data_IF_857037773779
#
_entry.id   IF_857037773779
#
_cell.length_a   1.000
_cell.length_b   1.000
_cell.length_c   1.000
_cell.angle_alpha   90.00
_cell.angle_beta   90.00
_cell.angle_gamma   90.00
#
_symmetry.space_group_name_H-M   'P 1'
#
loop_
_entity.id
_entity.type
_entity.pdbx_description
1 polymer ?
#
# COMPACT_ATOMS: atom_id res chain seq x y z
N UNK A 1 1.55 10.83 2.35
CA UNK A 1 1.45 11.88 3.63
C UNK A 1 1.58 13.04 3.14
N UNK A 2 2.42 14.37 2.96
CA UNK A 2 1.79 15.69 2.72
C UNK A 2 0.82 16.03 2.15
N UNK A 3 0.16 15.72 1.03
CA UNK A 3 -1.28 15.35 0.43
C UNK A 3 -2.06 15.29 1.81
N UNK A 4 -2.19 13.56 2.22
CA UNK A 4 -3.14 13.03 2.15
C UNK A 4 -3.64 13.62 4.28
N UNK A 5 -1.95 14.53 4.60
CA UNK A 5 -2.24 15.15 5.74
C UNK A 5 -2.57 16.52 5.53
N UNK A 6 -2.32 17.03 4.37
CA UNK A 6 -2.93 18.24 4.25
C UNK A 6 -1.68 19.51 5.06
N UNK A 7 -0.37 18.73 5.04
CA UNK A 7 0.78 19.54 5.19
C UNK A 7 1.89 20.04 4.63
N UNK A 8 2.35 20.67 3.93
CA UNK A 8 3.14 20.96 3.47
C UNK A 8 4.83 21.31 4.47
N UNK A 9 5.70 19.87 4.02
CA UNK A 9 6.72 19.73 4.45
C UNK A 9 8.07 20.17 3.49
N UNK A 10 7.60 20.92 2.83
CA UNK A 10 8.86 21.79 1.57
C UNK A 10 9.59 20.66 0.34
N UNK A 11 8.41 19.55 0.63
CA UNK A 11 8.81 18.73 -0.38
C UNK A 11 8.31 18.90 -2.20
N UNK A 12 8.59 18.37 -3.21
CA UNK A 12 7.81 18.41 -4.62
C UNK A 12 7.89 17.13 -5.46
N UNK A 13 6.61 16.69 -5.02
CA UNK A 13 7.00 15.65 -6.51
C UNK A 13 7.32 15.84 -7.89
N UNK A 14 8.68 15.30 -8.68
CA UNK A 14 8.54 15.23 -9.82
C UNK A 14 8.64 14.09 -10.28
N UNK A 15 8.56 13.93 -11.77
CA UNK A 15 8.34 12.95 -13.09
C UNK A 15 9.90 12.64 -12.93
N UNK A 16 10.42 11.51 -13.27
CA UNK A 16 11.73 10.77 -13.81
C UNK A 16 12.35 11.54 -14.86
N UNK A 17 11.79 12.78 -15.83
CA UNK A 17 12.70 12.76 -16.34
C UNK A 17 13.09 14.71 -16.25
N UNK A 18 12.49 14.88 -14.54
CA UNK A 18 12.65 16.04 -14.40
C UNK A 18 13.98 15.61 -13.32
N UNK A 19 14.16 14.58 -12.42
CA UNK A 19 14.57 13.91 -11.56
C UNK A 19 15.79 14.06 -12.44
N UNK A 20 16.00 13.17 -13.62
CA UNK A 20 17.36 13.22 -14.42
C UNK A 20 18.14 14.39 -14.56
N UNK A 21 16.80 15.34 -15.36
CA UNK A 21 17.70 16.34 -15.55
C UNK A 21 18.07 17.21 -14.56
N UNK A 22 17.42 16.96 -13.68
CA UNK A 22 18.24 17.28 -12.14
C UNK A 22 19.93 16.93 -11.96
N UNK A 23 19.56 15.93 -12.04
CA UNK A 23 20.68 14.75 -11.71
C UNK A 23 21.95 14.76 -12.25
N UNK A 24 21.74 15.15 -13.51
CA UNK A 24 22.94 15.52 -15.10
C UNK A 24 22.94 17.50 -14.75
N UNK A 25 22.58 17.99 -14.29
CA UNK A 25 22.40 19.08 -14.35
C UNK A 25 23.57 19.48 -12.95
N UNK A 26 23.26 18.53 -12.17
CA UNK A 26 24.01 18.45 -10.96
C UNK A 26 25.45 17.65 -11.01
N UNK A 27 25.35 16.76 -11.20
CA UNK A 27 26.78 15.58 -11.76
C UNK A 27 27.66 16.44 -13.01
N UNK A 28 27.07 17.07 -13.61
CA UNK A 28 27.75 18.21 -14.49
C UNK A 28 28.35 19.17 -14.23
N UNK A 29 27.89 19.99 -13.14
CA UNK A 29 28.36 20.99 -12.75
C UNK A 29 29.49 20.66 -11.81
N UNK A 30 29.40 19.38 -11.03
CA UNK A 30 30.88 19.14 -10.26
C UNK A 30 31.28 18.21 -11.16
N UNK A 31 31.50 18.27 -12.29
CA UNK A 31 32.51 17.79 -13.78
C UNK A 31 33.45 18.88 -13.52
N UNK A 32 32.65 19.82 -14.22
CA UNK A 32 32.99 21.06 -14.64
C UNK A 32 33.96 21.68 -13.39
N UNK A 33 33.68 21.94 -12.42
CA UNK A 33 33.92 22.54 -10.83
C UNK A 33 35.31 21.91 -10.88
N UNK A 34 35.64 20.46 -10.66
CA UNK A 34 36.92 19.37 -10.85
C UNK A 34 37.55 20.09 -11.95
N UNK A 35 37.14 19.73 -13.42
CA UNK A 35 38.41 20.41 -14.34
C UNK A 35 38.71 21.72 -13.94
N UNK A 36 38.18 22.64 -13.57
CA UNK A 36 38.66 24.02 -13.87
C UNK A 36 39.33 24.25 -12.13
N UNK A 37 39.24 23.56 -11.36
CA UNK A 37 40.15 23.84 -9.99
C UNK A 37 41.54 22.54 -10.26
N UNK A 38 41.62 21.64 -11.16
CA UNK A 38 42.58 20.79 -11.24
C UNK A 38 43.07 19.56 -10.39
N UNK A 39 41.58 19.50 -9.92
CA UNK A 39 41.02 17.91 -9.33
C UNK A 39 40.96 16.44 -10.39
N UNK A 40 41.10 15.29 -9.55
CA UNK A 40 40.95 14.24 -10.84
C UNK A 40 39.57 14.25 -11.33
N UNK A 41 40.02 14.03 -12.26
CA UNK A 41 39.04 14.14 -13.62
C UNK A 41 37.39 13.32 -13.38
N UNK A 42 36.22 13.55 -13.35
CA UNK A 42 35.26 13.12 -13.43
C UNK A 42 34.66 13.17 -14.95
N UNK A 43 35.21 11.53 -15.41
CA UNK A 43 34.23 11.19 -16.66
C UNK A 43 33.05 11.28 -16.94
N UNK A 44 32.80 10.94 -18.28
CA UNK A 44 31.40 11.44 -18.49
C UNK A 44 30.64 10.19 -18.16
N UNK A 45 31.50 8.91 -18.06
CA UNK A 45 30.50 7.23 -17.80
C UNK A 45 30.83 7.82 -16.22
N UNK A 46 30.95 8.42 -15.42
CA UNK A 46 30.71 8.35 -13.85
C UNK A 46 29.57 9.86 -13.91
N UNK A 47 29.41 10.72 -14.40
CA UNK A 47 28.74 11.45 -14.83
C UNK A 47 26.93 10.67 -15.37
N UNK A 48 27.25 9.94 -15.98
CA UNK A 48 25.91 9.17 -16.56
C UNK A 48 25.87 8.21 -15.56
N UNK A 49 26.80 7.48 -14.44
CA UNK A 49 26.81 6.50 -13.56
C UNK A 49 25.77 7.37 -12.38
N UNK A 50 25.97 8.70 -12.04
CA UNK A 50 25.43 9.36 -11.11
C UNK A 50 24.11 9.77 -11.79
N UNK A 51 23.40 9.79 -12.66
CA UNK A 51 22.40 10.33 -13.50
C UNK A 51 21.09 9.30 -13.12
N UNK A 52 21.60 7.77 -13.18
CA UNK A 52 20.56 6.49 -13.16
C UNK A 52 21.10 5.75 -11.46
N UNK A 53 21.91 6.16 -11.16
CA UNK A 53 22.07 5.09 -9.86
C UNK A 53 21.48 5.34 -9.02
N UNK A 54 21.32 3.94 -8.57
CA UNK A 54 19.55 3.99 -7.14
C UNK A 54 20.74 4.20 -5.81
N UNK A 55 22.10 3.69 -6.15
CA UNK A 55 22.45 3.82 -4.98
C UNK A 55 24.38 3.95 -4.92
N UNK A 56 24.67 4.68 -4.19
CA UNK A 56 26.25 4.60 -3.77
C UNK A 56 26.97 3.24 -4.66
N UNK A 57 26.67 1.89 -4.32
CA UNK A 57 27.35 0.61 -4.95
C UNK A 57 27.43 1.11 -6.76
N UNK A 58 26.54 1.82 -7.08
CA UNK A 58 26.70 1.58 -8.49
C UNK A 58 27.23 2.61 -8.79
N UNK A 59 27.99 3.13 -8.55
CA UNK A 59 29.21 4.66 -8.81
C UNK A 59 30.39 3.71 -9.28
N UNK A 60 30.75 4.01 -10.45
CA UNK A 60 32.65 4.00 -10.48
C UNK A 60 33.40 3.82 -9.37
N UNK A 61 34.33 2.62 -9.32
CA UNK A 61 35.50 3.52 -8.43
C UNK A 61 36.55 4.05 -9.07
N UNK A 62 36.77 5.23 -7.73
CA UNK A 62 37.50 6.46 -7.82
C UNK A 62 39.11 6.29 -7.28
N UNK A 63 39.82 6.81 -7.42
CA UNK A 63 41.06 6.94 -6.68
C UNK A 63 40.99 7.84 -5.64
N UNK A 64 40.87 7.12 -4.60
CA UNK A 64 40.46 7.64 -3.22
C UNK A 64 41.72 8.45 -2.96
N UNK A 65 43.13 8.04 -2.62
CA UNK A 65 44.73 8.48 -2.75
C UNK A 65 44.37 10.02 -3.30
N UNK A 66 44.37 9.98 -4.48
CA UNK A 66 44.21 10.89 -5.70
C UNK A 66 43.05 12.29 -4.94
N UNK A 67 41.86 11.69 -4.80
CA UNK A 67 41.09 12.53 -4.40
C UNK A 67 41.37 13.13 -2.91
N UNK A 68 41.40 12.62 -2.09
CA UNK A 68 41.88 12.88 -0.94
C UNK A 68 42.88 14.18 -0.94
N UNK A 69 43.95 13.92 -1.65
CA UNK A 69 45.11 14.72 -1.92
C UNK A 69 44.77 15.90 -2.31
N UNK A 70 44.06 15.88 -3.31
CA UNK A 70 43.56 17.18 -3.63
C UNK A 70 42.40 17.94 -2.82
N UNK A 71 42.20 17.29 -2.19
CA UNK A 71 40.99 17.79 -0.68
C UNK A 71 41.56 18.25 0.04
N UNK A 72 43.07 17.80 0.72
CA UNK A 72 43.67 18.19 1.22
C UNK A 72 44.55 19.74 1.05
N UNK A 73 44.69 19.57 -0.55
CA UNK A 73 45.47 20.83 -0.97
C UNK A 73 44.40 21.92 -1.38
N UNK A 74 43.12 21.64 -1.32
CA UNK A 74 42.57 22.86 -1.81
C UNK A 74 42.01 23.39 -0.01
N UNK A 75 41.95 22.53 0.67
CA UNK A 75 41.69 23.24 2.53
C UNK A 75 43.68 23.61 2.64
N UNK A 76 44.41 23.70 2.01
CA UNK A 76 45.24 24.28 2.48
C UNK A 76 45.69 25.69 1.93
N UNK A 77 44.84 25.64 0.61
CA UNK A 77 44.49 26.96 -0.05
C UNK A 77 44.19 28.31 0.59
N UNK A 78 44.34 29.43 0.00
CA UNK A 78 42.74 30.49 -0.33
C UNK A 78 41.45 30.38 -0.97
N UNK A 79 41.55 29.13 -1.54
CA UNK A 79 40.33 29.17 -2.45
C UNK A 79 39.02 28.84 -1.50
N UNK A 80 37.83 29.61 -2.15
CA UNK A 80 36.83 29.88 -1.13
C UNK A 80 35.61 29.36 -1.95
N UNK A 81 34.13 29.04 -1.61
CA UNK A 81 33.35 29.48 -2.07
C UNK A 81 33.20 30.04 -3.33
N UNK A 82 33.54 31.33 -3.27
CA UNK A 82 34.24 32.24 -4.53
C UNK A 82 34.44 31.58 -5.65
N UNK A 83 35.82 31.40 -5.06
CA UNK A 83 36.09 30.25 -6.74
C UNK A 83 35.64 28.93 -7.00
N UNK A 84 34.67 28.47 -6.34
CA UNK A 84 33.81 27.52 -6.89
C UNK A 84 32.67 28.48 -7.53
N UNK A 85 32.28 29.41 -7.46
CA UNK A 85 31.30 30.10 -7.97
C UNK A 85 31.91 30.53 -9.22
N UNK A 86 32.97 31.24 -9.36
CA UNK A 86 33.55 31.69 -10.32
C UNK A 86 33.67 29.94 -11.71
N UNK A 87 34.14 28.65 -11.06
CA UNK A 87 34.09 28.14 -11.44
C UNK A 87 33.19 27.61 -12.73
N UNK A 88 31.67 27.90 -11.70
CA UNK A 88 30.20 27.51 -12.36
C UNK A 88 30.40 28.18 -13.42
N UNK A 89 30.49 30.10 -13.33
CA UNK A 89 30.59 30.77 -14.13
C UNK A 89 30.79 30.37 -15.37
N UNK A 90 32.26 30.17 -15.50
CA UNK A 90 33.30 29.78 -16.61
C UNK A 90 32.60 29.11 -17.39
N UNK A 91 32.05 28.19 -16.75
CA UNK A 91 31.51 26.66 -17.40
C UNK A 91 29.67 26.92 -17.60
N UNK A 92 29.00 28.08 -17.72
CA UNK A 92 27.82 28.29 -18.22
C UNK A 92 26.90 27.63 -17.04
N UNK A 93 27.16 27.13 -15.97
CA UNK A 93 26.54 26.96 -14.71
C UNK A 93 25.90 28.53 -13.83
N UNK A 94 25.61 29.13 -14.68
CA UNK A 94 24.86 30.04 -14.15
C UNK A 94 23.98 30.46 -12.85
N UNK A 95 22.97 29.51 -12.86
CA UNK A 95 21.60 29.59 -12.46
C UNK A 95 22.59 28.58 -10.97
N UNK A 96 23.25 27.85 -10.85
CA UNK A 96 24.14 27.14 -9.86
C UNK A 96 25.04 28.09 -9.15
N UNK A 97 25.99 28.77 -9.74
CA UNK A 97 26.60 29.93 -9.19
C UNK A 97 25.78 30.52 -8.66
N UNK A 98 24.89 31.14 -8.87
CA UNK A 98 24.38 32.22 -8.43
C UNK A 98 23.41 31.58 -6.99
N UNK A 99 22.93 30.16 -7.32
CA UNK A 99 22.40 30.08 -6.04
C UNK A 99 23.20 29.67 -4.74
N UNK A 100 25.02 29.26 -5.05
CA UNK A 100 25.57 28.87 -4.16
C UNK A 100 25.99 30.47 -3.48
N UNK A 101 26.26 30.82 -4.48
CA UNK A 101 26.54 32.66 -4.02
C UNK A 101 25.73 33.28 -3.18
N UNK A 102 24.23 33.01 -3.26
CA UNK A 102 23.30 33.60 -2.50
C UNK A 102 23.12 32.83 -1.02
N UNK A 103 23.33 31.60 -1.40
CA UNK A 103 23.53 31.17 0.07
C UNK A 103 24.68 31.41 0.90
N UNK A 104 26.02 31.68 0.03
CA UNK A 104 26.76 31.88 0.85
C UNK A 104 26.32 34.09 1.64
N UNK A 105 25.84 34.87 0.77
CA UNK A 105 25.35 35.40 1.24
C UNK A 105 24.38 35.47 2.63
N UNK A 106 23.76 34.87 2.68
CA UNK A 106 22.79 34.17 3.62
C UNK A 106 23.63 33.26 5.14
N UNK A 107 24.65 32.79 4.58
CA UNK A 107 25.68 32.51 5.91
C UNK A 107 26.04 33.53 6.53
N UNK A 108 26.88 34.64 5.74
CA UNK A 108 27.67 35.99 6.31
C UNK A 108 26.40 36.87 7.26
N UNK A 109 24.96 36.91 6.57
CA UNK A 109 24.24 37.34 7.46
C UNK A 109 23.62 36.84 8.55
N UNK A 110 23.80 35.47 8.87
CA UNK A 110 23.78 34.66 9.80
C UNK A 110 22.17 34.51 10.48
N UNK A 111 20.90 35.22 9.28
CA UNK A 111 19.70 35.05 9.98
C UNK A 111 19.25 33.63 9.98
N UNK A 112 19.95 32.50 9.42
CA UNK A 112 19.16 30.89 9.25
C UNK A 112 19.63 30.76 10.76
N UNK A 113 20.44 30.99 11.71
CA UNK A 113 20.56 30.86 12.24
C UNK A 113 19.57 30.72 13.60
N UNK A 114 18.70 31.51 13.42
CA UNK A 114 17.26 31.61 13.99
C UNK A 114 16.17 30.65 13.87
N UNK A 115 15.80 30.13 15.30
CA UNK A 115 14.99 29.04 15.50
C UNK A 115 13.94 28.87 14.25
N UNK A 116 13.71 27.98 13.78
CA UNK A 116 12.55 27.96 12.78
C UNK A 116 12.98 28.64 11.36
N UNK A 117 14.02 29.39 10.93
CA UNK A 117 14.15 30.00 9.83
C UNK A 117 14.49 28.73 8.53
N UNK A 118 13.60 29.53 7.61
CA UNK A 118 13.97 28.52 6.37
C UNK A 118 14.24 29.44 5.22
N UNK A 119 14.74 28.69 3.83
CA UNK A 119 14.74 29.33 2.58
C UNK A 119 14.08 29.19 2.04
N UNK A 120 13.85 30.25 1.02
CA UNK A 120 13.08 30.28 -0.10
C UNK A 120 13.51 29.77 -1.50
N UNK A 121 12.35 30.25 -2.03
CA UNK A 121 13.02 29.18 -3.44
C UNK A 121 13.84 30.37 -4.21
N UNK A 122 14.47 31.54 -3.92
CA UNK A 122 15.46 32.65 -3.75
C UNK A 122 16.45 32.12 -3.17
N UNK A 123 16.93 31.34 -2.11
CA UNK A 123 17.76 31.41 -0.71
C UNK A 123 17.81 32.38 -0.42
N UNK A 124 16.62 33.09 -0.05
CA UNK A 124 16.47 33.76 1.05
C UNK A 124 16.21 33.55 2.32
N UNK A 125 16.59 33.75 3.33
CA UNK A 125 16.17 33.28 4.55
C UNK A 125 15.24 34.02 5.21
N UNK A 126 13.88 33.66 5.67
CA UNK A 126 12.77 33.78 6.22
C UNK A 126 13.00 33.27 7.82
N UNK A 127 13.02 34.45 8.43
CA UNK A 127 12.91 34.07 10.20
C UNK A 127 12.33 35.14 10.95
N UNK A 128 12.30 34.64 12.64
CA UNK A 128 11.78 35.71 13.03
C UNK A 128 11.72 37.19 13.19
N UNK A 129 13.57 37.10 12.28
CA UNK A 129 13.82 39.07 12.39
C UNK A 129 12.89 39.73 11.19
N UNK A 130 12.84 38.61 9.98
CA UNK A 130 12.44 39.59 8.97
C UNK A 130 11.22 39.27 8.25
N UNK A 131 10.53 37.92 9.13
CA UNK A 131 9.18 37.47 8.80
C UNK A 131 8.62 37.14 10.27
N UNK A 132 7.58 38.15 10.46
CA UNK A 132 6.89 38.62 11.97
C UNK A 132 5.96 37.05 11.78
N UNK A 133 6.35 36.52 13.26
CA UNK A 133 5.07 35.13 13.57
C UNK A 133 3.68 35.86 13.99
N UNK A 134 3.01 36.15 12.83
CA UNK A 134 1.26 36.48 13.03
C UNK A 134 0.51 35.44 14.02
N UNK A 135 1.35 34.21 14.17
CA UNK A 135 -0.09 33.23 14.59
C UNK A 135 -0.54 33.90 16.16
N UNK A 136 -2.13 33.73 15.46
CA UNK A 136 -2.91 34.10 17.00
C UNK A 136 -3.13 33.03 17.87
N UNK A 137 -3.09 31.54 17.39
CA UNK A 137 -3.11 30.43 18.14
C UNK A 137 -4.02 29.20 16.80
N UNK A 138 -4.54 28.05 17.28
CA UNK A 138 -4.79 27.31 16.40
C UNK A 138 -5.45 27.62 15.25
N UNK A 139 -5.17 27.36 13.93
CA UNK A 139 -5.80 27.35 12.71
C UNK A 139 -5.56 28.72 12.13
N UNK A 140 -4.65 29.81 12.90
CA UNK A 140 -4.55 30.94 12.37
C UNK A 140 -2.61 31.39 11.79
N UNK A 141 -2.24 30.19 11.25
CA UNK A 141 -1.21 30.22 10.72
C UNK A 141 -1.18 29.68 9.39
N UNK A 142 -0.16 29.46 8.94
CA UNK A 142 -0.38 29.21 7.59
C UNK A 142 -0.99 28.21 7.27
N UNK A 143 -1.71 27.79 6.03
CA UNK A 143 -2.81 26.89 5.63
C UNK A 143 -2.02 26.33 4.48
N UNK A 144 -2.67 25.02 4.06
CA UNK A 144 -2.70 24.44 2.49
C UNK A 144 -3.78 24.94 1.57
N UNK A 145 -5.27 25.01 2.75
CA UNK A 145 -6.74 25.27 1.91
C UNK A 145 -6.62 26.91 1.99
N UNK A 146 -5.34 27.80 1.96
CA UNK A 146 -6.05 28.93 2.04
C UNK A 146 -5.75 29.49 0.39
N UNK A 147 -6.82 30.20 -0.17
CA UNK A 147 -6.74 30.52 -1.67
C UNK A 147 -5.57 31.05 -1.99
N UNK A 148 -4.78 31.65 -1.06
CA UNK A 148 -3.33 32.13 -0.96
C UNK A 148 -2.28 31.25 -2.25
N UNK A 149 -2.64 29.98 -0.81
CA UNK A 149 -1.76 28.47 -1.34
C UNK A 149 -1.99 28.12 -2.70
N UNK A 150 -3.22 28.07 -3.07
CA UNK A 150 -3.63 27.30 -4.22
C UNK A 150 -2.92 26.59 -4.60
N UNK A 151 -1.97 27.06 -5.67
CA UNK A 151 -1.20 27.27 -6.34
C UNK A 151 -0.10 25.85 -5.67
N UNK A 152 0.22 26.52 -4.59
CA UNK A 152 0.94 25.07 -3.48
C UNK A 152 0.16 23.78 -3.58
N UNK A 153 -0.95 23.62 -2.96
CA UNK A 153 -2.06 22.94 -2.90
C UNK A 153 -2.03 21.68 -3.66
N UNK A 154 -2.01 22.74 -5.08
CA UNK A 154 -2.00 21.57 -6.53
C UNK A 154 -0.88 20.73 -6.89
N UNK A 155 0.78 21.71 -6.09
CA UNK A 155 1.67 21.51 -6.54
C UNK A 155 1.48 19.99 -6.00
N UNK A 156 1.89 20.00 -4.59
CA UNK A 156 1.64 18.92 -3.75
C UNK A 156 0.54 17.50 -3.97
N UNK A 157 -0.67 17.86 -5.07
CA UNK A 157 -1.55 16.98 -5.08
C UNK A 157 -1.10 16.35 -6.36
N UNK A 158 -0.32 17.08 -6.98
CA UNK A 158 -0.14 16.13 -8.69
C UNK A 158 1.21 14.68 -8.27
N UNK A 159 0.45 14.60 -7.63
CA UNK A 159 1.69 13.19 -7.25
C UNK A 159 1.94 11.82 -8.58
N UNK A 160 3.08 12.23 -8.88
CA UNK A 160 3.24 10.54 -10.80
C UNK A 160 3.24 9.80 -10.42
N UNK A 161 2.69 9.49 -9.32
CA UNK A 161 2.57 7.75 -9.17
C UNK A 161 1.48 7.54 -8.58
N UNK A 162 0.18 8.25 -8.85
CA UNK A 162 -0.88 8.10 -8.69
C UNK A 162 -1.79 6.53 -9.11
N UNK A 163 -2.15 5.77 -8.46
CA UNK A 163 -2.71 5.10 -9.04
C UNK A 163 -4.04 5.25 -8.85
N UNK A 164 -4.93 4.19 -10.02
CA UNK A 164 -6.29 4.89 -9.54
C UNK A 164 -6.87 3.49 -8.57
N UNK A 165 -7.24 3.83 -7.49
CA UNK A 165 -8.43 2.78 -6.57
C UNK A 165 -9.01 1.16 -6.89
N UNK A 166 -9.29 1.73 -8.82
CA UNK A 166 -10.31 0.71 -9.47
C UNK A 166 -8.93 -1.01 -9.87
N UNK A 167 -8.05 0.01 -10.05
CA UNK A 167 -6.30 -1.12 -10.77
C UNK A 167 -6.04 -1.59 -9.47
N UNK A 168 -6.15 -1.45 -8.64
CA UNK A 168 -5.66 -2.27 -7.74
C UNK A 168 -6.70 -3.51 -7.36
N UNK A 169 -7.74 -3.18 -7.68
CA UNK A 169 -8.96 -4.70 -7.34
C UNK A 169 -9.03 -5.12 -8.85
N UNK A 170 -9.10 -4.55 -9.56
CA UNK A 170 -9.31 -4.97 -10.82
C UNK A 170 -9.51 -6.18 -11.60
N UNK A 171 -8.38 -6.76 -11.29
CA UNK A 171 -8.56 -8.65 -11.24
C UNK A 171 -9.32 -9.11 -10.34
N UNK A 172 -9.69 -8.81 -9.35
CA UNK A 172 -10.82 -9.64 -8.52
C UNK A 172 -12.77 -8.82 -8.87
N UNK A 173 -12.27 -8.12 -10.36
CA UNK A 173 -14.10 -7.90 -10.64
C UNK A 173 -14.19 -8.88 -11.86
N UNK A 174 -15.05 -9.46 -11.68
CA UNK A 174 -15.37 -10.40 -13.24
C UNK A 174 -16.55 -10.53 -13.31
N UNK A 175 -17.23 -10.92 -14.42
CA UNK A 175 -18.58 -11.56 -14.64
C UNK A 175 -18.99 -12.63 -13.47
N UNK A 176 -20.16 -11.93 -12.94
CA UNK A 176 -20.84 -13.26 -11.85
C UNK A 176 -20.57 -15.04 -12.42
N UNK A 177 -20.04 -15.63 -11.25
CA UNK A 177 -19.94 -16.87 -11.44
C UNK A 177 -21.33 -18.08 -12.26
N UNK A 178 -21.40 -18.47 -13.69
CA UNK A 178 -22.95 -19.23 -14.44
C UNK A 178 -23.35 -20.04 -13.61
N UNK A 179 -22.34 -20.69 -13.36
CA UNK A 179 -22.66 -22.12 -12.30
C UNK A 179 -23.10 -21.70 -10.49
N UNK A 180 -23.43 -20.42 -10.18
CA UNK A 180 -23.32 -20.55 -8.95
C UNK A 180 -24.65 -19.30 -8.69
N UNK A 181 -26.04 -19.69 -8.87
CA UNK A 181 -27.76 -19.28 -8.73
C UNK A 181 -28.38 -19.16 -7.42
N UNK A 182 -29.25 -18.30 -7.17
CA UNK A 182 -30.07 -17.90 -5.93
C UNK A 182 -31.36 -19.21 -6.52
N UNK A 183 -31.52 -19.73 -5.04
CA UNK A 183 -33.08 -20.85 -4.82
C UNK A 183 -34.26 -20.03 -4.32
N UNK A 184 -34.00 -19.61 -3.11
CA UNK A 184 -35.19 -19.22 -2.34
C UNK A 184 -34.53 -19.01 -0.84
N UNK A 185 -35.10 -18.15 0.08
CA UNK A 185 -34.72 -17.94 1.06
C UNK A 185 -34.04 -19.12 2.14
N UNK A 186 -32.66 -19.03 2.47
CA UNK A 186 -32.56 -20.24 3.26
C UNK A 186 -33.17 -20.61 4.65
N UNK A 187 -33.59 -21.28 4.61
CA UNK A 187 -34.13 -21.95 6.13
C UNK A 187 -33.01 -23.24 6.65
N UNK A 188 -33.74 -23.08 8.34
CA UNK A 188 -33.03 -23.66 9.03
C UNK A 188 -32.96 -25.38 8.66
N UNK A 189 -31.46 -25.82 8.41
CA UNK A 189 -31.38 -27.24 7.83
C UNK A 189 -31.92 -28.33 9.40
N UNK A 190 -32.80 -29.37 8.67
CA UNK A 190 -32.99 -30.61 10.10
C UNK A 190 -31.97 -31.74 9.81
N UNK A 191 -31.06 -32.03 8.82
CA UNK A 191 -30.06 -32.70 8.87
C UNK A 191 -28.67 -32.45 9.14
N UNK A 192 -27.76 -33.12 9.84
CA UNK A 192 -26.25 -33.29 9.93
C UNK A 192 -25.72 -32.66 8.51
N UNK A 193 -25.15 -31.59 8.46
CA UNK A 193 -25.11 -30.39 7.60
C UNK A 193 -24.32 -29.69 7.90
N UNK A 194 -23.09 -28.87 6.77
CA UNK A 194 -22.17 -27.93 7.11
C UNK A 194 -22.95 -26.70 6.09
N UNK A 195 -23.25 -25.54 7.02
CA UNK A 195 -23.60 -24.57 5.75
C UNK A 195 -22.38 -23.28 5.72
N UNK A 196 -22.09 -23.10 4.39
CA UNK A 196 -21.24 -22.56 3.91
C UNK A 196 -21.68 -20.66 3.38
N UNK A 197 -21.64 -20.15 4.31
CA UNK A 197 -21.97 -18.52 4.18
C UNK A 197 -21.13 -17.93 3.34
N UNK A 198 -21.29 -17.35 2.47
CA UNK A 198 -20.62 -16.26 1.38
C UNK A 198 -21.11 -14.95 1.72
N UNK A 199 -20.49 -13.99 1.37
CA UNK A 199 -20.63 -12.15 1.49
C UNK A 199 -21.38 -12.10 0.28
N UNK A 200 -21.78 -10.82 0.62
CA UNK A 200 -22.72 -10.65 -0.83
C UNK A 200 -21.82 -10.48 -2.31
N UNK A 201 -21.14 -10.29 -1.71
CA UNK A 201 -20.38 -9.95 -3.40
C UNK A 201 -19.99 -11.10 -4.17
N UNK A 202 -20.01 -12.23 -3.45
CA UNK A 202 -19.11 -13.30 -3.45
C UNK A 202 -19.73 -14.13 -4.90
N UNK A 203 -19.09 -14.42 -5.60
CA UNK A 203 -19.54 -14.80 -7.05
C UNK A 203 -19.78 -14.20 -8.07
N UNK A 204 -20.39 -12.75 -7.66
CA UNK A 204 -21.03 -11.69 -8.61
C UNK A 204 -20.47 -10.54 -8.97
N UNK A 205 -20.08 -9.69 -7.70
CA UNK A 205 -19.39 -8.40 -8.36
C UNK A 205 -17.84 -8.33 -7.83
N UNK A 206 -17.53 -9.42 -7.37
CA UNK A 206 -16.53 -10.04 -6.53
C UNK A 206 -16.36 -11.80 -7.32
N UNK A 207 -14.85 -12.04 -7.89
CA UNK A 207 -15.06 -13.92 -8.81
C UNK A 207 -13.47 -14.47 -7.92
N UNK A 208 -12.80 -13.49 -7.32
CA UNK A 208 -11.19 -13.96 -7.04
C UNK A 208 -11.29 -13.15 -5.56
N UNK A 209 -10.39 -14.25 -5.08
CA UNK A 209 -9.85 -14.05 -3.57
C UNK A 209 -8.58 -12.52 -3.92
N UNK A 210 -8.19 -12.37 -3.06
CA UNK A 210 -7.13 -11.47 -2.70
C UNK A 210 -5.76 -11.71 -3.37
N UNK A 211 -5.15 -12.74 -3.15
CA UNK A 211 -4.46 -13.61 -4.38
C UNK A 211 -4.23 -14.55 -5.48
N UNK A 212 -6.04 -13.65 -5.98
CA UNK A 212 -6.36 -14.24 -7.31
C UNK A 212 -6.83 -15.34 -7.20
N UNK A 213 -6.92 -16.80 -6.31
CA UNK A 213 -7.64 -17.34 -6.70
C UNK A 213 -9.28 -17.05 -6.88
N UNK A 214 -9.73 -18.20 -7.68
CA UNK A 214 -11.22 -18.38 -8.31
C UNK A 214 -11.88 -18.51 -7.09
N UNK A 215 -13.63 -17.34 -7.17
CA UNK A 215 -14.55 -18.03 -5.98
C UNK A 215 -14.58 -19.42 -6.15
N UNK A 216 -14.83 -19.69 -7.47
CA UNK A 216 -15.62 -21.46 -7.82
C UNK A 216 -14.21 -22.74 -7.31
N UNK A 217 -12.99 -22.47 -7.60
CA UNK A 217 -12.36 -23.57 -6.94
C UNK A 217 -12.07 -23.27 -5.10
N UNK A 218 -12.32 -22.36 -4.74
CA UNK A 218 -12.90 -21.71 -3.59
C UNK A 218 -13.35 -22.38 -2.72
N UNK A 219 -14.95 -22.56 -3.73
CA UNK A 219 -16.25 -22.95 -2.91
C UNK A 219 -16.25 -24.75 -3.25
N UNK A 220 -15.71 -25.07 -4.31
CA UNK A 220 -15.46 -26.58 -4.82
C UNK A 220 -14.48 -26.96 -3.41
N UNK A 221 -13.33 -26.71 -3.25
CA UNK A 221 -12.49 -27.34 -2.63
C UNK A 221 -12.74 -27.01 -0.95
N UNK A 222 -13.88 -25.81 -0.11
CA UNK A 222 -14.49 -26.18 1.03
C UNK A 222 -15.55 -27.19 0.69
N UNK A 223 -16.37 -27.49 -0.42
CA UNK A 223 -17.25 -28.25 -0.15
C UNK A 223 -16.80 -29.58 -0.73
N UNK A 224 -15.36 -29.99 -0.99
CA UNK A 224 -14.84 -31.27 -1.21
C UNK A 224 -14.22 -31.41 -0.06
N UNK A 225 -13.95 -30.48 0.53
CA UNK A 225 -13.66 -31.26 2.23
C UNK A 225 -14.50 -31.93 3.18
N UNK A 226 -15.45 -31.14 2.91
CA UNK A 226 -17.14 -31.60 3.44
C UNK A 226 -17.82 -32.86 3.75
N UNK A 227 -17.16 -33.66 2.11
CA UNK A 227 -17.52 -34.58 1.19
C UNK A 227 -16.73 -35.83 1.54
N UNK A 228 -15.84 -35.42 1.67
CA UNK A 228 -14.41 -36.19 2.18
C UNK A 228 -15.02 -36.52 3.46
N UNK A 229 -15.46 -36.25 4.33
CA UNK A 229 -15.69 -36.42 5.69
C UNK A 229 -17.14 -36.94 5.93
N UNK A 230 -17.95 -37.27 4.56
CA UNK A 230 -19.28 -38.14 5.06
C UNK A 230 -20.70 -36.93 4.82
N UNK A 231 -20.38 -35.87 4.83
CA UNK A 231 -21.23 -34.88 5.07
C UNK A 231 -22.29 -34.07 3.92
N UNK A 232 -22.69 -33.36 4.16
CA UNK A 232 -23.91 -32.75 2.88
C UNK A 232 -23.10 -31.05 3.26
N UNK A 233 -22.88 -30.49 2.47
CA UNK A 233 -22.46 -28.59 2.00
C UNK A 233 -23.43 -28.19 1.89
N UNK A 234 -23.82 -27.05 2.18
CA UNK A 234 -24.99 -26.48 1.49
C UNK A 234 -24.75 -25.02 1.88
N UNK A 235 -24.71 -24.11 0.75
CA UNK A 235 -23.95 -22.59 0.23
C UNK A 235 -25.39 -21.67 0.28
N UNK A 236 -24.81 -20.83 1.05
CA UNK A 236 -26.03 -20.17 1.80
C UNK A 236 -25.04 -18.10 1.26
N UNK A 237 -26.02 -17.70 0.47
CA UNK A 237 -25.60 -16.28 0.44
C UNK A 237 -25.86 -15.53 1.37
N UNK A 238 -24.85 -14.40 2.27
CA UNK A 238 -25.88 -13.01 2.94
C UNK A 238 -25.66 -11.51 2.44
N UNK A 239 -26.66 -11.16 2.39
CA UNK A 239 -26.43 -10.21 2.16
C UNK A 239 -26.61 -8.88 3.29
N UNK A 240 -27.36 -9.21 4.40
CA UNK A 240 -27.63 -8.22 5.28
C UNK A 240 -26.06 -7.70 6.16
N UNK A 241 -24.77 -8.18 5.82
CA UNK A 241 -23.50 -7.97 6.16
C UNK A 241 -22.45 -8.63 5.39
N UNK A 242 -21.26 -7.33 5.28
CA UNK A 242 -20.13 -8.03 5.16
C UNK A 242 -18.69 -8.95 5.64
N UNK A 243 -19.25 -8.68 7.24
CA UNK A 243 -18.51 -9.09 8.44
C UNK A 243 -18.32 -10.27 8.11
N UNK A 244 -17.37 -10.68 7.78
CA UNK A 244 -16.74 -12.86 8.01
C UNK A 244 -17.29 -13.27 9.60
N UNK A 245 -17.40 -12.69 10.58
CA UNK A 245 -18.04 -12.92 11.42
C UNK A 245 -19.38 -13.10 11.86
N UNK A 246 -20.20 -12.22 11.24
CA UNK A 246 -21.67 -12.11 11.34
C UNK A 246 -21.81 -13.21 9.98
N UNK A 247 -21.01 -13.39 8.92
CA UNK A 247 -21.74 -14.45 7.93
C UNK A 247 -21.71 -15.77 8.41
N UNK A 248 -20.34 -16.49 9.47
CA UNK A 248 -19.99 -17.29 9.74
C UNK A 248 -21.02 -17.13 10.91
N UNK A 249 -21.68 -16.83 11.72
CA UNK A 249 -22.21 -16.88 12.48
C UNK A 249 -23.93 -17.21 12.08
N UNK A 250 -24.47 -16.55 10.70
CA UNK A 250 -25.63 -16.47 10.06
C UNK A 250 -25.33 -18.17 9.47
N UNK A 251 -24.57 -18.74 9.00
CA UNK A 251 -24.43 -19.76 8.79
C UNK A 251 -24.53 -20.86 9.30
N UNK A 252 -23.74 -20.37 10.86
CA UNK A 252 -23.88 -21.70 11.90
C UNK A 252 -25.51 -21.95 12.25
N UNK A 253 -25.93 -20.48 12.56
CA UNK A 253 -27.65 -20.64 12.89
C UNK A 253 -28.50 -21.29 11.93
N UNK A 254 -28.21 -21.25 10.80
CA UNK A 254 -28.82 -21.74 9.21
C UNK A 254 -28.97 -23.30 9.16
N UNK A 255 -27.18 -23.74 10.01
CA UNK A 255 -27.05 -25.31 10.14
C UNK A 255 -27.38 -26.18 10.89
N UNK A 256 -27.74 -27.24 9.91
CA UNK A 256 -28.52 -28.33 10.73
C UNK A 256 -27.63 -28.75 12.66
N UNK A 257 -26.35 -29.02 11.93
CA UNK A 257 -25.06 -29.50 12.91
C UNK A 257 -25.17 -28.35 13.60
N UNK A 258 -25.53 -27.29 13.55
CA UNK A 258 -25.11 -26.08 14.09
C UNK A 258 -23.30 -25.44 13.67
N UNK A 259 -22.82 -25.83 13.11
CA UNK A 259 -21.58 -25.56 12.41
C UNK A 259 -21.69 -25.18 11.07
N UNK A 260 -21.29 -23.66 11.19
CA UNK A 260 -21.17 -23.23 9.81
C UNK A 260 -19.81 -22.97 9.36
N UNK A 261 -19.29 -22.12 8.25
CA UNK A 261 -18.01 -21.60 7.44
C UNK A 261 -18.67 -19.90 7.43
N UNK A 262 -17.98 -19.41 7.25
CA UNK A 262 -17.67 -17.47 6.95
C UNK A 262 -17.15 -17.40 5.64
N UNK A 263 -17.18 -16.68 4.28
CA UNK A 263 -16.51 -16.98 3.41
C UNK A 263 -16.80 -15.26 2.79
N UNK A 264 -15.40 -14.47 3.04
CA UNK A 264 -15.34 -13.06 2.56
C UNK A 264 -15.11 -13.46 1.01
N UNK A 265 -15.77 -12.68 0.02
CA UNK A 265 -14.95 -12.86 -1.23
C UNK A 265 -13.03 -12.45 -1.34
N UNK A 266 -13.00 -11.76 -0.30
CA UNK A 266 -11.34 -11.45 -0.32
C UNK A 266 -10.47 -12.70 0.15
N UNK A 267 -11.46 -13.47 0.91
CA UNK A 267 -10.62 -15.43 1.05
C UNK A 267 -11.46 -15.19 2.54
N UNK A 268 -10.87 -14.05 3.04
CA UNK A 268 -11.06 -14.22 4.67
C UNK A 268 -11.89 -15.52 5.07
N UNK A 269 -11.29 -16.34 6.02
CA UNK A 269 -12.73 -17.37 6.47
C UNK A 269 -12.67 -17.76 8.04
N UNK A 270 -13.82 -18.40 8.42
CA UNK A 270 -14.02 -18.22 9.47
C UNK A 270 -14.99 -20.31 9.69
N UNK A 271 -14.61 -20.52 10.93
CA UNK A 271 -15.47 -21.72 10.99
C UNK A 271 -15.94 -21.43 12.31
N UNK A 272 -17.54 -21.14 12.55
CA UNK A 272 -18.57 -21.15 13.42
C UNK A 272 -19.11 -21.86 13.93
N UNK A 273 -19.74 -21.81 15.40
CA UNK A 273 -20.39 -22.95 15.70
C UNK A 273 -21.64 -22.01 16.52
N UNK A 274 -22.80 -22.46 15.87
CA UNK A 274 -24.58 -21.98 17.29
C UNK A 274 -24.37 -21.91 18.43
N UNK A 275 -24.73 -21.26 19.28
CA UNK A 275 -24.36 -20.51 20.30
C UNK A 275 -23.05 -20.13 21.02
N UNK A 276 -21.99 -20.07 20.22
CA UNK A 276 -21.22 -18.57 20.04
C UNK A 276 -21.67 -17.55 20.11
N UNK A 277 -20.98 -16.62 21.14
CA UNK A 277 -20.89 -15.14 20.73
C UNK A 277 -20.43 -15.03 19.63
N UNK A 278 -20.84 -13.87 18.59
CA UNK A 278 -21.02 -13.54 17.43
C UNK A 278 -19.44 -13.36 16.81
N UNK A 279 -18.90 -12.87 17.34
CA UNK A 279 -16.88 -13.06 17.64
C UNK A 279 -16.00 -13.96 17.71
N UNK A 280 -17.40 -15.17 18.40
CA UNK A 280 -16.19 -16.06 19.11
C UNK A 280 -16.38 -17.38 17.92
N UNK A 281 -15.23 -17.78 17.64
CA UNK A 281 -15.14 -18.84 16.73
C UNK A 281 -14.53 -20.14 16.99
N UNK A 282 -14.40 -21.22 16.46
CA UNK A 282 -13.68 -22.34 16.39
C UNK A 282 -12.58 -22.62 16.06
N UNK A 283 -12.32 -22.05 14.63
CA UNK A 283 -11.30 -21.47 14.05
C UNK A 283 -11.53 -20.33 13.08
N UNK A 284 -9.94 -19.27 13.19
CA UNK A 284 -10.56 -18.43 12.25
C UNK A 284 -9.11 -18.03 11.10
N UNK A 285 -8.76 -17.77 9.83
CA UNK A 285 -8.12 -17.83 8.90
C UNK A 285 -8.48 -16.13 8.48
N UNK A 286 -7.29 -15.32 9.58
CA UNK A 286 -7.41 -13.74 8.85
C UNK A 286 -6.26 -13.65 8.34
N UNK A 287 -5.47 -14.19 7.54
CA UNK A 287 -4.40 -13.83 6.22
C UNK A 287 -4.96 -14.51 5.09
N UNK A 288 -6.18 -13.60 4.46
CA UNK A 288 -6.50 -14.70 3.61
C UNK A 288 -5.46 -14.69 2.19
N UNK A 289 -4.55 -13.33 2.34
CA UNK A 289 -3.67 -13.72 1.50
C UNK A 289 -2.69 -15.30 0.72
N UNK A 290 -2.66 -15.81 2.40
CA UNK A 290 -1.71 -16.85 2.38
C UNK A 290 -2.49 -18.46 2.48
N UNK A 291 -3.80 -18.00 2.31
CA UNK A 291 -4.75 -19.25 1.99
C UNK A 291 -4.46 -19.72 0.45
N UNK A 292 -4.60 -21.06 0.10
CA UNK A 292 -4.70 -21.97 -0.82
C UNK A 292 -6.14 -22.92 -0.93
N UNK A 293 -6.48 -23.62 -2.10
CA UNK A 293 -7.06 -24.42 -2.23
C UNK A 293 -6.69 -25.57 -1.30
N UNK A 294 -5.95 -25.86 -0.62
CA UNK A 294 -5.61 -27.00 0.51
C UNK A 294 -6.15 -26.44 1.72
N UNK A 295 -5.41 -25.31 2.09
CA UNK A 295 -6.27 -24.79 3.20
C UNK A 295 -7.93 -24.86 3.37
N UNK A 296 -8.37 -24.30 1.75
CA UNK A 296 -9.59 -24.73 1.99
C UNK A 296 -10.92 -25.69 1.88
N UNK A 297 -9.74 -26.37 1.43
CA UNK A 297 -10.47 -27.87 1.68
C UNK A 297 -9.85 -28.71 3.07
N UNK A 298 -9.52 -28.14 3.54
CA UNK A 298 -8.80 -28.72 5.10
C UNK A 298 -10.19 -27.84 6.47
N UNK A 299 -10.28 -26.87 5.79
CA UNK A 299 -11.33 -26.00 6.66
C UNK A 299 -12.66 -26.44 6.16
N UNK A 300 -12.79 -27.13 5.07
CA UNK A 300 -14.10 -27.97 4.92
C UNK A 300 -14.18 -29.25 6.06
N UNK A 301 -13.00 -29.93 5.80
CA UNK A 301 -12.50 -31.11 6.33
C UNK A 301 -13.14 -30.75 8.35
N UNK A 302 -12.49 -29.84 8.78
CA UNK A 302 -12.05 -30.01 9.87
C UNK A 302 -13.69 -29.40 10.54
N UNK A 303 -14.08 -28.17 9.50
CA UNK A 303 -16.12 -27.99 10.20
C UNK A 303 -17.02 -28.94 9.86
N UNK A 304 -16.47 -30.25 9.06
CA UNK A 304 -17.15 -31.75 9.08
C UNK A 304 -16.99 -32.34 10.27
N UNK A 305 -15.99 -32.66 10.33
CA UNK A 305 -15.22 -33.34 11.94
C UNK A 305 -15.64 -32.76 13.44
N UNK A 306 -15.84 -31.00 13.40
CA UNK A 306 -16.37 -30.35 14.58
C UNK A 306 -18.12 -30.89 14.45
N UNK A 307 -18.77 -30.78 13.46
CA UNK A 307 -19.94 -31.24 13.32
C UNK A 307 -20.26 -32.35 14.06
N UNK A 308 -19.34 -33.60 13.54
CA UNK A 308 -19.23 -35.14 14.36
C UNK A 308 -19.22 -34.97 15.70
N UNK A 309 -18.65 -33.94 16.14
CA UNK A 309 -18.33 -33.72 17.67
C UNK A 309 -16.68 -34.06 18.00
N UNK A 310 -16.22 -34.57 16.74
CA UNK A 310 -14.46 -34.49 17.07
C UNK A 310 -13.90 -33.60 17.31
N UNK A 311 -12.74 -33.65 17.36
CA UNK A 311 -11.40 -32.56 17.75
C UNK A 311 -10.02 -32.74 17.15
N UNK A 312 -10.51 -32.05 15.54
CA UNK A 312 -9.80 -31.94 14.53
C UNK A 312 -8.18 -31.23 15.24
N UNK A 313 -7.61 -31.42 14.72
CA UNK A 313 -6.05 -30.53 14.50
C UNK A 313 -6.00 -29.17 13.75
N UNK A 314 -6.12 -28.19 14.41
CA UNK A 314 -6.40 -26.63 13.76
C UNK A 314 -5.88 -26.48 12.36
N UNK A 315 -6.36 -25.94 11.34
CA UNK A 315 -4.93 -25.84 10.18
C UNK A 315 -4.43 -24.50 10.46
N UNK A 316 -3.38 -25.42 10.06
CA UNK A 316 -2.07 -24.46 9.93
C UNK A 316 -2.17 -23.23 9.20
N UNK A 317 -1.46 -22.22 8.90
CA UNK A 317 -1.32 -21.25 8.42
C UNK A 317 -0.69 -20.43 8.29
N UNK A 318 0.70 -20.13 7.65
CA UNK A 318 1.72 -18.87 7.71
C UNK A 318 1.38 -17.81 7.80
N UNK A 319 2.10 -16.96 8.57
CA UNK A 319 2.04 -15.64 9.01
C UNK A 319 2.63 -15.10 8.52
N UNK A 320 2.39 -14.34 7.82
CA UNK A 320 3.30 -13.14 6.77
C UNK A 320 2.89 -11.99 7.61
N UNK A 321 3.97 -12.05 8.38
CA UNK A 321 4.17 -9.88 8.95
C UNK A 321 4.29 -9.04 8.04
N UNK A 322 4.34 -9.24 6.72
CA UNK A 322 4.63 -8.19 5.06
C UNK A 322 3.58 -7.53 4.76
N UNK A 323 2.16 -8.93 5.05
CA UNK A 323 1.11 -8.94 4.08
C UNK A 323 -0.02 -7.71 4.75
N UNK A 324 0.35 -7.09 5.67
CA UNK A 324 -0.60 -6.08 6.15
C UNK A 324 -0.03 -4.75 5.59
N UNK A 325 1.29 -4.87 5.41
CA UNK A 325 2.01 -3.44 4.66
C UNK A 325 2.44 -3.63 3.43
N UNK A 326 1.88 -4.62 2.41
CA UNK A 326 1.82 -4.54 1.04
C UNK A 326 0.26 -4.35 0.70
N UNK A 327 -0.60 -4.94 1.76
CA UNK A 327 -2.17 -5.64 1.14
C UNK A 327 -3.54 -4.47 1.30
N UNK A 328 -3.08 -3.92 3.51
CA UNK A 328 -3.99 -2.98 3.29
C UNK A 328 -4.51 -2.10 2.60
N UNK A 329 -4.32 -2.19 1.60
CA UNK A 329 -5.11 -0.79 0.89
C UNK A 329 -6.02 -1.22 -0.36
N UNK A 330 -5.47 -2.97 -0.87
CA UNK A 330 -6.00 -3.84 -1.73
C UNK A 330 -7.38 -4.17 -0.84
N UNK A 331 -6.82 -4.96 0.61
CA UNK A 331 -7.62 -5.55 1.42
C UNK A 331 -9.27 -4.43 1.76
N UNK A 332 -9.00 -3.33 1.84
CA UNK A 332 -9.42 -2.55 2.43
C UNK A 332 -10.91 -1.66 1.35
N UNK A 333 -9.95 -2.06 -0.39
CA UNK A 333 -11.11 -1.82 -1.27
C UNK A 333 -11.72 -2.90 -1.57
N UNK A 334 -11.09 -3.91 -1.21
CA UNK A 334 -12.14 -5.26 -1.88
C UNK A 334 -13.08 -5.40 -0.64
N UNK A 335 -13.14 -5.30 0.62
CA UNK A 335 -14.18 -5.29 1.50
C UNK A 335 -15.06 -4.12 1.65
N UNK A 336 -14.54 -2.74 1.29
CA UNK A 336 -16.00 -1.85 0.48
C UNK A 336 -16.64 -2.05 -0.51
N UNK A 337 -15.91 -2.68 -1.30
CA UNK A 337 -16.90 -2.87 -2.65
C UNK A 337 -17.66 -4.51 -1.86
N UNK A 338 -17.61 -5.36 -1.35
CA UNK A 338 -18.30 -6.19 -0.60
C UNK A 338 -19.26 -5.93 0.10
N UNK A 339 -19.26 -4.72 1.14
CA UNK A 339 -19.93 -4.04 1.65
C UNK A 339 -21.21 -2.95 1.06
N UNK A 340 -20.91 -2.37 -0.39
CA UNK A 340 -21.41 -1.47 -1.11
C UNK A 340 -22.11 -2.98 -2.06
N UNK A 341 -22.20 -3.96 -1.65
CA UNK A 341 -23.27 -5.11 -2.32
C UNK A 341 -24.53 -5.56 -1.06
N UNK A 342 -24.54 -4.71 0.49
CA UNK A 342 -24.86 -5.05 1.10
C UNK A 342 -26.60 -4.85 0.90
N UNK A 343 -27.39 -5.31 1.15
CA UNK A 343 -28.88 -5.09 0.68
C UNK A 343 -29.94 -5.78 2.42
N UNK A 344 -30.92 -5.19 2.16
CA UNK A 344 -31.68 -5.80 3.22
C UNK A 344 -32.56 -6.67 2.91
N UNK A 345 -31.98 -7.56 2.59
CA UNK A 345 -32.57 -9.03 2.32
C UNK A 345 -32.38 -10.68 3.21
N UNK A 346 -33.09 -11.28 3.56
CA UNK A 346 -33.28 -12.33 3.97
C UNK A 346 -31.42 -13.66 3.45
N UNK A 347 -30.97 -14.25 4.01
CA UNK A 347 -29.69 -14.96 3.45
C UNK A 347 -30.53 -15.84 2.16
N UNK A 348 -29.78 -16.15 1.36
CA UNK A 348 -30.52 -16.85 0.09
C UNK A 348 -29.98 -18.41 -0.12
N UNK A 349 -30.36 -19.41 -0.26
CA UNK A 349 -29.80 -20.24 -0.85
C UNK A 349 -29.37 -20.26 -1.95
N UNK A 350 -28.24 -20.83 -2.46
CA UNK A 350 -27.58 -20.88 -3.62
C UNK A 350 -27.53 -22.19 -4.15
N UNK A 351 -27.96 -22.77 -5.11
CA UNK A 351 -27.51 -23.65 -6.13
C UNK A 351 -26.01 -23.60 -6.86
N UNK A 352 -25.34 -24.58 -6.39
CA UNK A 352 -23.84 -24.31 -6.90
C UNK A 352 -23.61 -25.74 -7.73
N UNK A 353 -23.76 -25.69 -9.26
CA UNK A 353 -23.70 -26.68 -10.05
C UNK A 353 -22.20 -27.15 -10.23
N UNK A 354 -21.63 -28.21 -9.04
CA UNK A 354 -20.72 -28.84 -9.21
C UNK A 354 -20.86 -30.25 -8.44
N UNK A 355 -20.05 -31.25 -8.85
CA UNK A 355 -20.06 -32.66 -8.00
C UNK A 355 -18.97 -32.99 -7.87
N UNK A 356 -18.79 -33.01 -6.72
CA UNK A 356 -17.53 -33.94 -5.82
C UNK A 356 -16.91 -34.86 -6.40
N UNK A 357 -15.82 -35.37 -6.92
CA UNK A 357 -14.79 -36.43 -7.26
C UNK A 357 -14.46 -37.41 -6.12
N UNK A 358 -15.26 -37.30 -5.24
CA UNK A 358 -15.04 -38.13 -3.72
C UNK A 358 -15.74 -39.26 -3.38
#
# INVERSE_FOLDING_TARGET
LQRDMQVDGGVRPINEAEALAIRRQAAGAIQAVYAELGFPAIADHEVEAAVYAHSSDEMPERDLVADLAAADAFLESDRTMLTIVDALEKAAFHKTAQNILSMGKQRVAGDYLQPSAIFDKQFHVRSGINDVNDYVGPGTGYRLDDPAQKERWAEIQRLPQVQSPRDFIADQIGDPMPNLAELAPAQVGSRTEIVVGVGPAFGKALTRTINGLEHEDVLAAILTGVAKEGLFGRVVKVYRSSDCGAIGHIAARLSGSGVGIGLQSRGTTVIQKRGNAPLHNLELFPQSPSLTLAHFEAIGRNAAAYAKGERPTPVGVKVDNWARLRLIVKTALLHRHETAQIEDKPPMELIFDWEPEV
#
